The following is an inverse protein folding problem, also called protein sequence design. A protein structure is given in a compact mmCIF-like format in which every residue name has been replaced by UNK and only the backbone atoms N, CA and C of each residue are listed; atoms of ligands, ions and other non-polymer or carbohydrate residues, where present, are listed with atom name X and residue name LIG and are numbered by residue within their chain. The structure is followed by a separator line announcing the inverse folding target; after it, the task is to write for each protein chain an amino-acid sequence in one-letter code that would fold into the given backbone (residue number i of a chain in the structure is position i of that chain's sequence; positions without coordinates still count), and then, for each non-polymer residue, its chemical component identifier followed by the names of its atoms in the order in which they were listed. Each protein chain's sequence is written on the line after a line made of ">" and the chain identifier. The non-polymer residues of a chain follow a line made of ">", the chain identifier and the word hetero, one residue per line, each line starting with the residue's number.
data_IF_295171626772
#
_entry.id   IF_295171626772
#
_cell.length_a   1.000
_cell.length_b   1.000
_cell.length_c   1.000
_cell.angle_alpha   90.00
_cell.angle_beta   90.00
_cell.angle_gamma   90.00
#
_symmetry.space_group_name_H-M   'P 1'
#
loop_
_entity.id
_entity.type
_entity.pdbx_description
1 polymer ?
#
# COMPACT_ATOMS: atom_id res chain seq x y z
N UNK A 1 -5.80 -4.73 -27.13
CA UNK A 1 -6.24 -5.00 -26.25
C UNK A 1 -5.98 -5.90 -25.66
N UNK A 2 -7.50 -6.96 -26.10
CA UNK A 2 -8.26 -7.47 -26.75
C UNK A 2 -7.24 -9.12 -26.17
N UNK A 3 -5.73 -9.27 -27.12
CA UNK A 3 -5.27 -10.10 -27.57
C UNK A 3 -4.31 -10.19 -26.10
N UNK A 4 -4.01 -8.62 -25.37
CA UNK A 4 -2.85 -9.17 -24.37
C UNK A 4 -3.49 -10.00 -23.09
N UNK A 5 -4.93 -9.83 -22.68
CA UNK A 5 -5.93 -10.17 -21.99
C UNK A 5 -6.24 -12.32 -22.20
N UNK A 6 -6.14 -12.23 -23.30
CA UNK A 6 -6.29 -13.55 -23.36
C UNK A 6 -4.73 -15.00 -23.44
N UNK A 7 -4.12 -13.72 -23.48
CA UNK A 7 -2.96 -14.31 -23.50
C UNK A 7 -2.05 -14.53 -22.03
N UNK A 8 -2.88 -13.08 -20.94
CA UNK A 8 -2.22 -13.37 -19.74
C UNK A 8 -3.31 -14.40 -18.96
N UNK A 9 -4.67 -14.71 -19.35
CA UNK A 9 -5.64 -15.85 -18.74
C UNK A 9 -5.15 -17.24 -19.23
N UNK A 10 -4.44 -17.05 -20.48
CA UNK A 10 -4.02 -18.68 -20.60
C UNK A 10 -2.60 -18.99 -20.07
N UNK A 11 -1.72 -18.14 -19.69
CA UNK A 11 -0.93 -18.46 -18.67
C UNK A 11 -1.14 -18.37 -17.06
N UNK A 12 -1.77 -17.80 -16.40
CA UNK A 12 -2.71 -18.45 -14.76
C UNK A 12 -3.27 -19.38 -15.23
N UNK A 13 -3.87 -20.11 -16.04
CA UNK A 13 -4.44 -21.05 -15.96
C UNK A 13 -3.49 -22.28 -16.07
N UNK A 14 -2.19 -22.14 -16.72
CA UNK A 14 -0.82 -23.02 -16.80
C UNK A 14 0.42 -23.06 -15.81
N UNK A 15 0.16 -22.11 -14.93
CA UNK A 15 1.28 -21.67 -13.92
C UNK A 15 0.46 -22.27 -12.40
N UNK A 16 0.65 -23.65 -12.33
CA UNK A 16 0.77 -23.89 -10.31
C UNK A 16 1.07 -22.89 -9.78
N UNK A 17 1.06 -21.75 -9.14
CA UNK A 17 1.52 -20.85 -8.11
C UNK A 17 1.69 -21.80 -6.87
N UNK A 18 1.92 -21.70 -5.87
CA UNK A 18 2.13 -22.81 -4.97
C UNK A 18 1.32 -22.08 -3.64
N UNK A 19 0.72 -21.35 -3.58
CA UNK A 19 -0.66 -20.34 -3.03
C UNK A 19 -1.81 -21.94 -2.40
N UNK A 20 -1.90 -22.31 -1.65
CA UNK A 20 -2.97 -23.06 -0.96
C UNK A 20 -4.07 -22.81 -0.50
N UNK A 21 -4.88 -22.45 -1.31
CA UNK A 21 -6.84 -21.88 -1.01
C UNK A 21 -7.21 -20.86 -1.67
N UNK A 22 -6.91 -20.55 -2.71
CA UNK A 22 -7.52 -19.52 -3.91
C UNK A 22 -8.21 -20.41 -4.98
N UNK A 23 -9.51 -20.08 -4.82
CA UNK A 23 -9.95 -20.85 -5.96
C UNK A 23 -10.32 -19.00 -7.18
N UNK A 24 -9.63 -19.40 -7.98
CA UNK A 24 -9.57 -18.51 -9.16
C UNK A 24 -10.59 -17.95 -9.66
N UNK A 25 -11.33 -18.61 -9.95
CA UNK A 25 -12.41 -18.59 -10.50
C UNK A 25 -13.55 -18.04 -9.47
N UNK A 26 -14.11 -18.26 -8.18
CA UNK A 26 -14.49 -17.05 -7.48
C UNK A 26 -13.81 -15.36 -7.88
N UNK A 27 -12.88 -15.31 -7.54
CA UNK A 27 -12.28 -13.86 -7.80
C UNK A 27 -12.47 -13.18 -8.99
N UNK A 28 -12.15 -14.01 -10.15
CA UNK A 28 -12.66 -13.70 -11.88
C UNK A 28 -14.16 -13.49 -11.94
N UNK A 29 -14.56 -14.33 -11.11
CA UNK A 29 -16.44 -13.97 -11.74
C UNK A 29 -16.95 -12.60 -10.53
N UNK A 30 -16.04 -12.37 -9.25
CA UNK A 30 -16.23 -11.42 -8.66
C UNK A 30 -15.75 -10.27 -9.25
N UNK A 31 -14.65 -9.61 -9.85
CA UNK A 31 -14.00 -8.88 -10.73
C UNK A 31 -14.95 -8.35 -12.08
N UNK A 32 -15.17 -9.43 -12.89
CA UNK A 32 -16.27 -9.46 -13.77
C UNK A 32 -17.19 -8.54 -13.72
N UNK A 33 -17.95 -8.69 -12.80
CA UNK A 33 -18.79 -8.60 -11.91
C UNK A 33 -19.00 -6.62 -11.41
N UNK A 34 -17.69 -6.90 -10.62
CA UNK A 34 -16.88 -5.29 -10.82
C UNK A 34 -17.51 -4.76 -11.64
N UNK A 35 -16.07 -4.72 -12.93
CA UNK A 35 -16.29 -4.51 -14.08
C UNK A 35 -17.63 -4.01 -14.64
N UNK A 36 -18.76 -4.71 -14.77
CA UNK A 36 -19.89 -4.02 -15.29
C UNK A 36 -20.53 -3.25 -14.67
N UNK A 37 -20.14 -3.04 -13.57
CA UNK A 37 -20.59 -1.68 -12.37
C UNK A 37 -19.70 -0.88 -12.21
N UNK A 38 -18.63 -1.16 -12.14
CA UNK A 38 -17.50 0.24 -12.81
C UNK A 38 -17.35 0.84 -14.45
N UNK A 39 -17.84 0.13 -15.04
CA UNK A 39 -17.84 0.98 -16.57
C UNK A 39 -18.73 2.11 -16.93
N UNK A 40 -19.60 2.64 -15.79
CA UNK A 40 -20.41 3.99 -16.11
C UNK A 40 -20.03 4.87 -14.95
N UNK A 41 -18.32 4.93 -14.71
CA UNK A 41 -18.25 5.71 -13.56
C UNK A 41 -17.15 6.96 -14.49
N UNK A 42 -18.09 8.05 -14.72
CA UNK A 42 -17.56 9.83 -15.59
C UNK A 42 -17.63 10.58 -13.84
N UNK A 43 -17.71 10.73 -12.55
CA UNK A 43 -17.70 11.86 -12.12
C UNK A 43 -16.66 12.59 -11.96
N UNK A 44 -16.71 13.87 -11.82
CA UNK A 44 -15.34 14.51 -11.43
C UNK A 44 -14.83 14.63 -9.73
N UNK A 45 -13.43 14.15 -9.78
CA UNK A 45 -13.07 14.05 -8.41
C UNK A 45 -13.46 16.02 -8.10
N UNK A 46 -13.67 15.79 -6.61
CA UNK A 46 -13.86 17.42 -5.78
C UNK A 46 -11.87 18.10 -6.07
N UNK A 47 -12.48 19.81 -6.13
CA UNK A 47 -11.16 20.17 -6.10
C UNK A 47 -10.82 20.40 -4.73
N UNK A 48 -10.89 19.60 -3.53
CA UNK A 48 -10.16 19.24 -2.74
C UNK A 48 -10.32 17.98 -2.61
N UNK A 49 -9.89 16.41 -2.95
CA UNK A 49 -9.35 15.21 -2.46
C UNK A 49 -9.02 15.33 -1.41
N UNK A 50 -9.10 14.40 -0.58
CA UNK A 50 -8.31 14.14 0.76
C UNK A 50 -7.64 13.04 0.40
N UNK A 51 -6.31 12.79 1.04
CA UNK A 51 -5.17 11.58 0.70
C UNK A 51 -5.11 11.21 2.43
N UNK A 52 -5.86 9.94 2.33
CA UNK A 52 -6.07 9.13 3.77
C UNK A 52 -4.82 7.56 3.84
N UNK A 53 -4.36 7.48 4.64
CA UNK A 53 -3.39 6.78 4.80
C UNK A 53 -4.25 5.96 5.76
N UNK A 54 -4.10 4.48 5.50
CA UNK A 54 -4.70 3.23 6.62
C UNK A 54 -3.27 2.15 6.91
N UNK A 55 -2.86 2.57 8.48
CA UNK A 55 -1.56 1.76 8.97
C UNK A 55 -2.22 0.83 9.80
N UNK A 56 -2.55 -0.41 9.23
CA UNK A 56 -2.88 -1.86 10.54
C UNK A 56 -1.93 -1.75 11.61
N UNK A 57 -1.54 -1.83 12.17
CA UNK A 57 -0.80 -1.71 13.41
C UNK A 57 -0.69 -3.31 14.08
N UNK A 58 0.04 -4.05 13.95
CA UNK A 58 0.34 -5.27 14.62
C UNK A 58 0.35 -5.01 16.18
N UNK A 59 -0.79 -5.95 16.63
CA UNK A 59 -1.11 -5.70 18.17
C UNK A 59 0.36 -6.34 19.05
N UNK A 60 0.71 -5.71 20.03
CA UNK A 60 1.80 -5.60 21.35
C UNK A 60 1.80 -7.17 21.91
N UNK A 61 1.04 -8.23 21.93
CA UNK A 61 0.99 -9.16 21.62
C UNK A 61 1.54 -10.27 20.93
N UNK A 62 1.74 -9.66 19.55
CA UNK A 62 2.12 -10.33 18.30
C UNK A 62 3.76 -9.91 18.19
N UNK A 63 3.70 -8.78 18.39
CA UNK A 63 5.13 -8.18 18.25
C UNK A 63 6.10 -8.99 18.96
N UNK A 64 7.22 -9.24 18.06
CA UNK A 64 8.77 -9.10 18.64
C UNK A 64 9.36 -8.68 19.35
N UNK A 65 9.22 -7.26 19.16
CA UNK A 65 9.72 -5.96 19.97
C UNK A 65 8.55 -5.09 19.89
N UNK A 66 7.85 -4.54 20.78
CA UNK A 66 6.98 -3.52 20.68
C UNK A 66 7.57 -2.37 20.42
N UNK A 67 8.91 -2.16 21.38
CA UNK A 67 9.27 -1.14 21.38
C UNK A 67 10.46 -0.45 20.06
N UNK A 68 10.70 -1.61 19.01
CA UNK A 68 10.69 -1.05 17.50
C UNK A 68 9.86 -0.95 16.47
N UNK A 69 8.68 -1.29 17.28
CA UNK A 69 7.54 -1.24 16.19
C UNK A 69 6.62 0.44 16.78
N UNK A 70 7.13 0.56 17.84
CA UNK A 70 6.73 2.08 18.33
C UNK A 70 7.66 2.98 17.20
N UNK A 71 8.94 3.11 17.57
CA UNK A 71 10.22 3.17 17.10
C UNK A 71 9.78 3.71 15.59
N UNK A 72 9.55 2.83 14.95
CA UNK A 72 9.51 2.51 13.21
C UNK A 72 7.99 2.83 13.03
N UNK A 73 6.77 2.80 13.58
CA UNK A 73 5.94 3.80 13.41
C UNK A 73 5.84 5.10 13.87
N UNK A 74 6.94 6.04 14.16
CA UNK A 74 6.98 6.89 14.62
C UNK A 74 7.72 7.81 13.16
N UNK A 75 8.52 7.15 12.81
CA UNK A 75 9.64 7.03 11.98
C UNK A 75 8.20 7.46 10.43
N UNK A 76 7.85 6.53 10.12
CA UNK A 76 6.55 6.36 9.17
C UNK A 76 6.00 7.99 9.49
N UNK A 77 4.78 8.41 10.82
CA UNK A 77 4.49 9.25 10.56
C UNK A 77 5.43 10.34 10.37
N UNK A 78 6.50 10.61 10.93
CA UNK A 78 7.41 11.60 11.05
C UNK A 78 7.80 12.09 9.28
N UNK A 79 7.79 11.21 8.36
CA UNK A 79 7.38 11.16 7.21
C UNK A 79 6.36 11.50 6.41
N UNK A 80 4.98 10.92 6.94
CA UNK A 80 3.61 11.93 6.54
C UNK A 80 3.80 13.22 6.88
N UNK A 81 3.88 14.07 8.13
CA UNK A 81 4.21 14.95 9.05
C UNK A 81 5.28 15.80 7.90
N UNK A 82 6.28 15.11 7.38
CA UNK A 82 7.45 15.96 5.95
C UNK A 82 6.60 16.31 4.89
N UNK A 83 5.49 15.59 4.80
CA UNK A 83 5.22 15.71 2.95
C UNK A 83 4.98 17.57 2.66
N UNK A 84 5.15 17.45 1.43
CA UNK A 84 5.20 18.60 1.05
C UNK A 84 3.62 19.43 0.79
N UNK A 85 2.77 18.21 0.64
CA UNK A 85 1.33 18.64 0.71
C UNK A 85 0.51 18.31 1.76
N UNK A 86 0.48 19.36 2.46
CA UNK A 86 -0.78 18.92 3.87
C UNK A 86 -1.93 18.60 3.67
N UNK A 87 -2.49 18.21 2.93
CA UNK A 87 -3.75 17.79 2.41
C UNK A 87 -4.00 15.89 2.89
N UNK A 88 -3.42 15.27 3.62
CA UNK A 88 -3.48 14.22 4.34
C UNK A 88 -4.30 14.19 5.67
N UNK A 89 -4.67 12.63 5.76
CA UNK A 89 -4.92 11.88 7.21
C UNK A 89 -4.17 11.15 7.36
N UNK A 90 -3.68 10.26 8.20
CA UNK A 90 -3.49 9.05 9.04
C UNK A 90 -4.61 8.20 9.66
N UNK A 91 -5.21 7.02 9.59
CA UNK A 91 -5.83 6.58 10.38
C UNK A 91 -4.46 4.99 10.47
N UNK A 92 -4.63 4.87 11.70
CA UNK A 92 -4.03 3.68 12.56
C UNK A 92 -4.54 2.54 13.69
N UNK A 93 -4.76 1.94 13.01
CA UNK A 93 -5.73 0.63 13.48
C UNK A 93 -5.04 -0.47 14.52
N UNK A 94 -5.20 -0.78 15.44
CA UNK A 94 -4.69 -1.70 16.33
C UNK A 94 -5.20 -1.91 17.79
N UNK A 95 -5.12 -3.19 18.25
CA UNK A 95 -5.16 -2.94 19.36
C UNK A 95 -4.80 -2.29 20.70
N UNK A 96 -3.58 -1.94 20.47
CA UNK A 96 -2.57 -1.45 21.46
C UNK A 96 -2.36 0.33 20.60
N UNK A 97 -2.75 1.33 21.35
CA UNK A 97 -1.76 2.72 21.04
C UNK A 97 -0.36 2.38 20.84
N UNK A 98 0.32 3.00 20.53
CA UNK A 98 1.47 3.23 20.48
C UNK A 98 2.04 3.95 21.62
N UNK A 99 3.24 3.47 22.13
CA UNK A 99 3.77 3.95 23.57
C UNK A 99 3.90 5.51 23.27
N UNK A 100 3.66 6.36 22.55
CA UNK A 100 4.25 7.64 22.23
C UNK A 100 2.84 8.67 21.86
N UNK A 101 2.73 9.93 22.43
CA UNK A 101 1.76 10.52 21.75
C UNK A 101 1.77 10.73 20.67
N UNK A 102 0.24 11.22 20.06
CA UNK A 102 0.35 11.54 18.82
C UNK A 102 -0.79 12.81 18.43
N UNK A 103 0.51 13.69 18.27
CA UNK A 103 0.44 14.90 18.65
C UNK A 103 -0.20 15.69 17.23
N UNK A 104 -0.01 15.16 16.11
CA UNK A 104 -1.05 15.79 14.91
C UNK A 104 -2.20 15.46 14.67
N UNK A 105 -2.60 16.37 14.75
CA UNK A 105 -4.49 16.52 14.52
C UNK A 105 -5.11 15.59 13.10
N UNK A 106 -4.01 15.45 12.37
CA UNK A 106 -4.11 14.64 11.12
C UNK A 106 -3.99 13.24 11.17
N UNK A 107 -3.30 12.51 12.26
CA UNK A 107 -3.39 11.49 12.91
C UNK A 107 -4.27 10.85 13.89
N UNK A 108 -5.10 9.67 13.62
CA UNK A 108 -6.36 9.26 14.48
C UNK A 108 -5.42 8.06 14.56
N UNK A 109 -6.15 7.52 16.18
CA UNK A 109 -5.90 5.86 16.37
C UNK A 109 -6.97 5.48 16.74
N UNK A 110 -7.69 4.63 15.48
CA UNK A 110 -8.74 3.81 15.82
C UNK A 110 -8.23 2.42 16.34
N UNK A 111 -9.01 2.37 17.49
CA UNK A 111 -8.78 0.79 18.96
C UNK A 111 -9.66 -0.72 17.84
N UNK A 112 -8.57 -1.10 17.06
CA UNK A 112 -9.93 -2.43 16.68
C UNK A 112 -10.17 -2.98 17.94
N UNK A 113 -11.48 -3.65 17.58
CA UNK A 113 -12.38 -3.71 18.33
C UNK A 113 -12.67 -5.59 18.70
N UNK A 114 -11.95 -6.29 17.58
CA UNK A 114 -11.78 -7.47 17.89
C UNK A 114 -10.84 -7.94 19.28
N UNK A 115 -11.06 -9.52 19.64
CA UNK A 115 -10.20 -9.71 20.34
C UNK A 115 -9.03 -9.95 20.16
N UNK A 116 -8.22 -10.02 21.19
CA UNK A 116 -6.71 -9.98 20.80
C UNK A 116 -6.33 -11.64 20.04
N UNK A 117 -5.73 -11.30 18.86
CA UNK A 117 -5.81 -12.99 17.97
C UNK A 117 -5.59 -14.33 19.12
N UNK A 118 -6.46 -15.24 19.65
CA UNK A 118 -5.62 -16.01 20.20
C UNK A 118 -5.72 -17.02 18.91
N UNK A 119 -4.74 -16.80 17.92
CA UNK A 119 -4.28 -17.92 17.08
C UNK A 119 -3.16 -17.09 16.04
N UNK A 120 -2.50 -17.68 15.16
CA UNK A 120 -1.46 -17.23 14.42
C UNK A 120 -2.38 -16.82 13.07
N UNK A 121 -3.84 -15.91 13.73
CA UNK A 121 -4.71 -15.14 12.60
C UNK A 121 -4.05 -13.80 12.37
N UNK A 122 -4.09 -13.49 10.42
CA UNK A 122 -3.12 -12.27 9.72
C UNK A 122 -4.43 -11.69 10.39
N UNK A 123 -4.63 -10.56 11.09
CA UNK A 123 -5.62 -9.64 10.81
C UNK A 123 -5.65 -8.11 10.00
N UNK A 124 -4.55 -8.20 9.37
CA UNK A 124 -4.57 -6.67 8.57
C UNK A 124 -5.74 -6.05 7.86
N UNK A 125 -6.16 -7.56 7.39
CA UNK A 125 -7.45 -7.36 6.53
C UNK A 125 -8.98 -6.75 7.10
N UNK A 126 -8.45 -7.08 8.67
CA UNK A 126 -9.98 -6.98 9.17
C UNK A 126 -9.81 -5.37 9.63
N UNK A 127 -8.18 -5.39 9.95
CA UNK A 127 -8.24 -3.75 10.49
C UNK A 127 -8.33 -2.45 9.32
N UNK A 128 -8.14 -3.37 8.19
CA UNK A 128 -8.20 -2.26 6.78
C UNK A 128 -9.97 -2.03 6.85
N UNK A 129 -10.37 -3.29 6.85
CA UNK A 129 -12.02 -3.02 6.73
C UNK A 129 -12.74 -2.30 7.81
N UNK A 130 -12.31 -2.07 8.98
CA UNK A 130 -12.71 -1.19 10.03
C UNK A 130 -12.36 0.02 9.78
N UNK A 131 -11.23 -0.02 9.13
CA UNK A 131 -10.94 1.82 8.64
C UNK A 131 -11.71 2.48 7.56
N UNK A 132 -11.72 1.58 6.33
CA UNK A 132 -12.72 1.55 5.58
C UNK A 132 -14.09 2.07 5.94
N UNK A 133 -14.71 1.28 6.84
CA UNK A 133 -16.31 1.00 7.71
C UNK A 133 -16.06 2.65 8.29
N UNK A 134 -14.73 3.23 9.15
CA UNK A 134 -14.88 4.40 10.09
C UNK A 134 -14.72 5.73 9.05
N UNK A 135 -13.92 5.92 7.72
CA UNK A 135 -13.70 6.44 6.71
C UNK A 135 -15.05 7.33 6.26
N UNK A 136 -16.37 5.82 5.87
CA UNK A 136 -17.65 6.03 5.64
C UNK A 136 -18.32 6.59 6.75
N UNK A 137 -18.09 6.26 7.34
CA UNK A 137 -19.22 7.28 8.66
C UNK A 137 -18.21 8.64 8.87
N UNK A 138 -17.42 8.98 8.65
CA UNK A 138 -17.00 10.04 9.40
C UNK A 138 -16.11 11.03 8.39
N UNK A 139 -15.84 10.71 6.99
CA UNK A 139 -15.28 11.30 5.97
C UNK A 139 -16.19 10.92 4.46
N UNK A 140 -17.19 11.87 4.83
CA UNK A 140 -18.15 12.01 3.62
C UNK A 140 -17.84 12.59 2.12
N UNK A 141 -16.41 12.27 1.47
CA UNK A 141 -15.75 12.92 0.55
C UNK A 141 -14.92 11.90 -0.14
N UNK A 142 -14.26 12.55 -0.98
CA UNK A 142 -13.70 11.47 -2.07
C UNK A 142 -12.25 12.07 -1.90
N UNK A 143 -11.80 11.11 -2.38
CA UNK A 143 -9.91 11.37 -2.52
C UNK A 143 -9.03 10.20 -2.78
N UNK A 144 -8.43 9.85 -1.92
CA UNK A 144 -6.91 8.77 -2.54
C UNK A 144 -7.16 8.04 -0.75
N UNK A 145 -7.13 6.91 -1.08
CA UNK A 145 -7.32 5.86 0.08
C UNK A 145 -5.46 4.79 -0.31
N UNK A 146 -4.71 4.80 0.62
CA UNK A 146 -3.10 3.75 0.29
C UNK A 146 -2.93 3.09 1.88
N UNK A 147 -2.98 1.97 1.52
CA UNK A 147 -2.07 0.96 2.62
C UNK A 147 -1.26 1.21 3.07
N UNK A 148 -0.39 1.91 4.31
CA UNK A 148 0.65 2.30 4.31
C UNK A 148 0.95 1.10 5.93
N UNK A 149 2.29 0.43 5.43
CA UNK A 149 2.65 -0.46 6.67
C UNK A 149 3.48 0.48 7.50
N UNK A 150 3.47 0.06 8.83
CA UNK A 150 3.54 1.17 9.93
C UNK A 150 5.42 1.22 9.73
N UNK A 151 5.77 0.56 8.75
CA UNK A 151 7.18 0.85 9.31
C UNK A 151 7.96 1.12 7.81
N UNK A 152 6.98 1.23 7.26
CA UNK A 152 7.25 2.22 5.39
C UNK A 152 8.00 3.65 5.67
N UNK A 153 8.08 4.25 4.96
CA UNK A 153 8.56 5.62 4.98
C UNK A 153 8.35 6.14 3.51
N UNK A 154 7.96 7.56 3.19
CA UNK A 154 6.97 7.80 1.90
C UNK A 154 7.98 8.97 1.45
N UNK A 155 8.03 8.86 0.49
CA UNK A 155 8.76 10.20 -0.10
C UNK A 155 8.29 11.18 0.04
N UNK A 156 8.87 12.45 0.51
CA UNK A 156 8.57 13.91 1.13
C UNK A 156 7.33 14.50 -0.34
N UNK A 157 7.70 14.37 -1.78
CA UNK A 157 6.40 14.64 -2.58
C UNK A 157 5.07 13.73 -2.88
N UNK A 158 5.55 12.50 -2.24
CA UNK A 158 4.34 11.44 -2.92
C UNK A 158 3.35 12.15 -3.04
N UNK A 159 2.31 13.06 -1.75
CA UNK A 159 0.48 12.90 -1.57
C UNK A 159 0.81 14.83 -2.69
N UNK A 160 1.40 15.05 -2.40
CA UNK A 160 1.92 16.03 -3.48
C UNK A 160 1.54 15.94 -5.50
N UNK A 161 2.91 14.72 -5.58
CA UNK A 161 2.42 14.47 -6.71
C UNK A 161 0.83 13.70 -6.99
N UNK A 162 0.35 12.67 -6.28
CA UNK A 162 -0.81 12.07 -6.23
C UNK A 162 -2.05 13.12 -6.50
N UNK A 163 -2.08 14.19 -5.71
CA UNK A 163 -2.94 15.13 -5.89
C UNK A 163 -3.11 15.95 -6.88
N UNK A 164 -1.95 16.29 -7.92
CA UNK A 164 -1.92 16.93 -8.26
C UNK A 164 -2.71 16.40 -9.71
N UNK A 165 -2.58 14.81 -9.59
CA UNK A 165 -2.96 14.28 -10.79
C UNK A 165 -4.58 14.09 -10.62
N UNK A 166 -5.91 14.64 -10.57
CA UNK A 166 -7.22 14.75 -9.81
C UNK A 166 -7.78 13.71 -11.07
N UNK A 167 -7.43 12.70 -11.51
CA UNK A 167 -8.08 11.54 -12.17
C UNK A 167 -8.23 10.51 -11.06
N UNK A 168 -9.18 9.70 -12.29
CA UNK A 168 -9.80 8.78 -11.46
C UNK A 168 -8.73 7.35 -11.60
N UNK A 169 -7.78 7.61 -11.09
CA UNK A 169 -6.45 6.87 -11.03
C UNK A 169 -6.29 5.52 -9.87
N UNK A 170 -5.34 4.83 -10.04
CA UNK A 170 -4.31 4.17 -9.40
C UNK A 170 -3.39 4.45 -9.97
N UNK A 171 -2.40 4.80 -8.63
CA UNK A 171 -0.92 4.80 -8.40
C UNK A 171 -0.41 3.75 -7.91
N UNK A 172 0.66 3.63 -8.60
CA UNK A 172 1.60 2.59 -7.77
C UNK A 172 3.04 2.65 -8.04
N UNK A 173 3.35 2.38 -6.90
CA UNK A 173 5.03 2.64 -6.78
C UNK A 173 6.02 1.75 -7.08
N UNK A 174 6.40 1.53 -8.17
CA UNK A 174 7.41 0.21 -8.57
C UNK A 174 9.00 0.66 -8.65
N UNK A 175 9.53 1.92 -7.93
CA UNK A 175 10.54 2.56 -7.71
C UNK A 175 10.32 2.91 -6.01
N UNK A 176 11.75 2.20 -5.58
CA UNK A 176 11.89 2.55 -4.37
C UNK A 176 13.45 1.98 -3.75
N UNK A 177 13.30 1.45 -2.27
CA UNK A 177 14.62 1.06 -1.95
C UNK A 177 14.07 -0.02 -0.64
N UNK A 178 14.39 -1.22 -0.51
CA UNK A 178 14.44 -1.79 0.35
C UNK A 178 15.70 -1.76 1.28
N UNK A 179 15.74 -1.32 2.45
CA UNK A 179 16.53 -1.20 3.50
C UNK A 179 16.67 -2.11 4.39
N UNK A 180 17.48 -2.59 5.00
CA UNK A 180 18.12 -3.10 6.37
C UNK A 180 18.23 -2.27 7.65
N UNK A 181 18.19 -2.60 8.93
CA UNK A 181 18.30 -1.56 9.95
C UNK A 181 19.78 -0.90 9.87
N UNK A 182 19.70 0.50 10.58
CA UNK A 182 21.40 1.34 10.31
C UNK A 182 21.43 1.75 8.36
N UNK A 183 20.30 1.59 7.68
CA UNK A 183 20.06 2.77 6.52
C UNK A 183 21.04 2.61 5.39
N UNK A 184 22.61 2.13 5.95
CA UNK A 184 23.36 1.81 4.73
C UNK A 184 24.01 0.53 3.44
N UNK A 185 22.86 -0.74 4.05
CA UNK A 185 22.52 -2.11 3.70
C UNK A 185 21.12 -1.72 3.14
N UNK A 186 21.28 -1.92 1.39
CA UNK A 186 20.10 -2.21 0.85
C UNK A 186 19.99 -1.79 -0.44
N UNK A 187 19.02 -2.36 -1.18
CA UNK A 187 18.82 -2.29 -2.75
C UNK A 187 17.80 -1.93 -3.44
N UNK A 188 17.82 -0.99 -4.15
CA UNK A 188 17.23 0.14 -5.11
C UNK A 188 16.31 -0.64 -6.02
N UNK A 189 15.01 -0.79 -5.54
CA UNK A 189 14.26 -1.49 -6.82
C UNK A 189 13.23 -0.74 -7.44
N UNK A 190 13.18 -1.14 -8.89
CA UNK A 190 12.57 -0.25 -10.12
C UNK A 190 12.31 -1.51 -11.47
N UNK A 191 11.49 -1.20 -11.92
CA UNK A 191 11.12 -2.22 -13.37
C UNK A 191 12.01 -2.40 -14.14
N UNK A 192 12.34 -3.47 -14.00
CA UNK A 192 13.61 -3.91 -15.77
C UNK A 192 12.75 -3.48 -16.63
N UNK A 193 13.74 -2.86 -17.87
CA UNK A 193 13.32 -3.12 -18.89
C UNK A 193 12.74 -4.97 -19.44
N UNK A 194 11.54 -4.45 -20.27
CA UNK A 194 11.01 -5.92 -20.07
C UNK A 194 11.22 -6.26 -21.38
N UNK A 195 12.55 -5.93 -22.44
CA UNK A 195 12.92 -6.73 -23.28
C UNK A 195 13.19 -8.03 -23.20
N UNK A 196 13.36 -8.56 -21.89
CA UNK A 196 13.63 -9.52 -21.28
C UNK A 196 12.37 -10.81 -20.87
N UNK A 197 11.80 -11.65 -20.79
CA UNK A 197 10.95 -12.17 -20.76
C UNK A 197 11.33 -13.12 -19.27
N UNK A 198 11.84 -12.58 -17.99
CA UNK A 198 11.91 -13.22 -16.83
C UNK A 198 10.66 -12.66 -15.99
N UNK A 199 10.13 -13.98 -15.40
CA UNK A 199 9.06 -13.97 -14.68
C UNK A 199 9.04 -13.66 -12.79
N UNK A 200 10.10 -12.76 -13.48
CA UNK A 200 10.48 -12.76 -11.74
C UNK A 200 11.29 -11.11 -11.55
N UNK A 201 10.04 -10.41 -10.79
CA UNK A 201 9.34 -9.08 -10.49
C UNK A 201 10.57 -8.68 -9.67
N UNK A 202 11.46 -7.99 -9.82
CA UNK A 202 12.06 -6.94 -8.58
C UNK A 202 11.64 -5.69 -8.77
N UNK A 203 10.68 -5.55 -8.89
CA UNK A 203 9.36 -4.25 -8.63
C UNK A 203 9.44 -4.14 -6.90
N UNK A 204 9.18 -3.00 -6.61
CA UNK A 204 9.05 -2.64 -4.86
C UNK A 204 7.44 -3.46 -4.74
N UNK A 205 6.44 -2.88 -6.05
CA UNK A 205 4.72 -3.75 -5.72
C UNK A 205 4.93 -5.21 -5.28
N UNK A 206 5.78 -5.53 -6.06
CA UNK A 206 5.64 -6.82 -5.76
C UNK A 206 6.59 -7.48 -4.53
N UNK A 207 7.20 -6.72 -4.17
CA UNK A 207 7.90 -7.11 -2.84
C UNK A 207 7.15 -6.01 -1.13
N UNK A 208 5.73 -5.21 -1.32
CA UNK A 208 5.98 -4.30 -1.06
C UNK A 208 4.33 -4.29 -0.66
N UNK A 209 3.39 -4.43 0.41
CA UNK A 209 2.32 -4.12 0.75
C UNK A 209 1.71 -2.29 0.27
N UNK A 210 2.57 -1.56 0.70
CA UNK A 210 2.56 0.05 0.43
C UNK A 210 2.57 0.95 -0.84
N UNK A 211 2.58 -0.21 -1.37
CA UNK A 211 3.07 0.36 -2.90
C UNK A 211 1.49 0.90 -3.51
N UNK A 212 0.14 1.22 -3.28
CA UNK A 212 -0.62 1.13 -4.04
C UNK A 212 -1.68 2.17 -3.27
N UNK A 213 -2.13 3.40 -4.31
CA UNK A 213 -3.30 4.62 -3.77
C UNK A 213 -4.17 4.26 -4.75
N UNK A 214 -5.46 4.04 -4.11
CA UNK A 214 -6.89 4.15 -5.11
C UNK A 214 -7.02 5.74 -5.06
N UNK A 215 -8.43 6.09 -5.83
CA UNK A 215 -9.53 6.66 -5.75
C UNK A 215 -10.83 6.57 -4.98
N UNK A 216 -11.24 6.85 -3.54
CA UNK A 216 -12.64 6.70 -3.26
C UNK A 216 -13.68 7.44 -3.36
N UNK A 217 -14.99 7.34 -3.13
CA UNK A 217 -15.73 8.06 -3.38
C UNK A 217 -17.15 7.70 -2.45
N UNK A 218 -17.49 8.30 -1.48
CA UNK A 218 -18.35 7.52 -0.55
C UNK A 218 -19.75 8.24 -1.15
N UNK A 219 -19.87 9.19 -2.00
CA UNK A 219 -20.94 9.89 -2.66
C UNK A 219 -21.91 8.85 -3.15
N UNK A 220 -21.17 7.68 -4.13
CA UNK A 220 -21.86 7.26 -5.10
C UNK A 220 -21.99 5.55 -4.83
N UNK A 221 -22.27 5.33 -3.40
CA UNK A 221 -22.94 3.88 -2.77
C UNK A 221 -21.37 3.17 -2.64
N UNK A 222 -21.03 3.44 -2.81
CA UNK A 222 -19.34 2.44 -1.56
C UNK A 222 -18.90 1.59 -2.83
N UNK A 223 -18.47 1.77 -4.42
CA UNK A 223 -18.42 1.07 -5.37
C UNK A 223 -16.54 1.12 -5.10
N UNK A 224 -16.37 2.67 -4.80
CA UNK A 224 -14.90 2.88 -5.04
C UNK A 224 -14.59 1.68 -3.81
N UNK A 225 -14.86 2.29 -2.91
CA UNK A 225 -15.07 1.33 -1.44
C UNK A 225 -14.50 -0.07 -1.76
N UNK A 226 -15.16 -0.74 -2.62
CA UNK A 226 -15.56 -1.65 -2.90
C UNK A 226 -14.20 -2.46 -3.56
N UNK A 227 -13.97 -1.48 -4.30
CA UNK A 227 -12.46 -1.84 -5.53
C UNK A 227 -11.26 -1.78 -4.57
N UNK A 228 -11.57 -0.52 -3.13
CA UNK A 228 -10.12 -0.54 -2.28
C UNK A 228 -10.09 -2.14 -1.58
N UNK A 229 -11.17 -2.67 -1.51
CA UNK A 229 -11.32 -3.35 -0.18
C UNK A 229 -11.18 -4.65 -1.34
N UNK A 230 -11.37 -5.21 -2.34
CA UNK A 230 -10.76 -6.09 -3.37
C UNK A 230 -9.64 -5.72 -3.34
N UNK A 231 -8.64 -4.99 -3.84
CA UNK A 231 -7.43 -4.71 -3.49
C UNK A 231 -6.76 -4.83 -3.00
N UNK A 232 -6.99 -4.37 -1.48
CA UNK A 232 -6.14 -4.57 -0.23
C UNK A 232 -6.40 -5.98 0.19
N UNK A 233 -7.44 -6.50 0.15
CA UNK A 233 -7.47 -8.44 0.36
C UNK A 233 -6.48 -9.45 -0.69
N UNK A 234 -5.95 -8.68 -1.57
CA UNK A 234 -5.20 -9.35 -2.37
C UNK A 234 -3.64 -9.65 -2.32
N UNK A 235 -2.85 -10.07 -2.70
CA UNK A 235 -1.02 -9.56 -2.74
C UNK A 235 -0.76 -8.80 -3.26
N UNK A 236 0.04 -7.92 -2.85
CA UNK A 236 0.42 -6.58 -3.65
C UNK A 236 1.27 -7.06 -4.68
N UNK A 237 1.63 -8.12 -5.41
CA UNK A 237 2.02 -8.14 -6.67
C UNK A 237 0.88 -8.19 -7.62
N UNK A 238 -0.14 -8.24 -7.59
CA UNK A 238 -1.90 -8.42 -8.18
C UNK A 238 -2.15 -7.15 -8.46
N UNK A 239 -1.83 -5.80 -7.65
CA UNK A 239 -2.19 -4.57 -7.93
C UNK A 239 -2.36 -4.39 -8.73
N UNK A 240 -1.67 -3.92 -10.17
CA UNK A 240 -0.91 -3.76 -11.88
C UNK A 240 -2.33 -4.71 -12.47
N UNK A 241 -2.28 -5.75 -12.20
CA UNK A 241 -3.21 -6.45 -13.28
C UNK A 241 -4.61 -5.89 -12.80
N UNK A 242 -4.55 -6.03 -11.75
CA UNK A 242 -6.48 -5.66 -11.38
C UNK A 242 -7.02 -4.58 -11.08
N UNK A 243 -5.83 -3.36 -11.30
CA UNK A 243 -6.00 -1.91 -11.73
C UNK A 243 -6.43 -2.41 -12.89
N UNK A 244 -5.90 -2.52 -14.04
CA UNK A 244 -6.03 -3.11 -15.15
C UNK A 244 -7.63 -4.08 -15.86
N UNK A 245 -7.41 -5.20 -15.13
CA UNK A 245 -8.92 -5.57 -15.21
C UNK A 245 -9.85 -4.67 -14.62
N UNK A 246 -10.29 -4.22 -13.75
CA UNK A 246 -11.20 -3.10 -13.50
C UNK A 246 -11.08 -2.03 -14.33
N UNK A 247 -10.40 -1.67 -15.12
CA UNK A 247 -10.78 -0.61 -16.42
C UNK A 247 -10.09 0.44 -15.97
N UNK A 248 -9.55 0.66 -14.67
CA UNK A 248 -8.85 1.74 -13.51
C UNK A 248 -7.58 2.24 -14.69
N UNK A 249 -7.30 3.28 -15.04
CA UNK A 249 -6.10 4.33 -15.52
C UNK A 249 -4.98 4.07 -14.09
N UNK A 250 -3.90 3.31 -14.65
CA UNK A 250 -3.06 3.07 -13.65
C UNK A 250 -1.56 4.00 -14.21
N UNK A 251 -1.69 4.48 -13.39
CA UNK A 251 -0.03 5.76 -12.80
C UNK A 251 0.93 5.11 -12.10
N UNK A 252 2.11 5.00 -13.45
CA UNK A 252 3.14 4.67 -12.20
C UNK A 252 4.03 5.70 -11.42
N UNK A 253 4.29 6.09 -10.48
CA UNK A 253 4.90 6.93 -9.81
C UNK A 253 6.44 7.33 -10.22
N UNK A 254 6.61 8.60 -10.90
CA UNK A 254 8.00 8.32 -11.89
C UNK A 254 9.29 8.18 -10.59
N UNK A 255 9.15 8.69 -10.03
CA UNK A 255 10.39 8.67 -9.06
C UNK A 255 10.17 7.60 -7.85
N UNK A 256 11.37 7.23 -7.44
CA UNK A 256 11.52 6.34 -6.15
C UNK A 256 10.75 7.12 -5.05
N UNK A 257 9.75 6.40 -4.54
CA UNK A 257 8.58 6.48 -3.71
C UNK A 257 8.34 6.56 -2.27
N UNK A 258 9.21 5.34 -2.03
CA UNK A 258 8.79 4.30 -0.82
C UNK A 258 10.33 3.32 -0.60
N UNK A 259 10.57 3.69 0.68
CA UNK A 259 11.59 2.82 1.50
C UNK A 259 10.74 1.61 2.35
N UNK A 260 10.99 0.03 1.67
CA UNK A 260 10.38 -0.46 2.49
C UNK A 260 11.27 -1.32 3.92
N UNK A 261 11.32 -0.80 4.95
CA UNK A 261 12.18 -1.59 5.79
C UNK A 261 12.01 -3.07 6.38
N UNK A 262 12.80 -3.93 5.88
CA UNK A 262 12.93 -5.07 6.29
C UNK A 262 14.44 -5.37 7.11
N UNK A 263 14.17 -6.82 7.93
CA UNK A 263 15.00 -7.36 8.58
C UNK A 263 14.96 -6.90 9.87
N UNK A 264 14.03 -6.21 10.43
CA UNK A 264 14.13 -5.76 11.85
C UNK A 264 13.30 -6.69 12.50
N UNK A 265 13.11 -7.97 12.56
CA UNK A 265 12.45 -8.67 13.22
C UNK A 265 10.57 -8.94 13.30
N UNK A 266 10.13 -7.97 12.62
CA UNK A 266 8.63 -7.21 13.01
C UNK A 266 7.82 -7.54 11.59
N UNK A 267 8.65 -7.89 10.62
CA UNK A 267 8.03 -7.98 9.31
C UNK A 267 8.51 -9.39 9.12
N UNK A 268 7.23 -9.62 7.93
CA UNK A 268 7.09 -10.90 6.98
C UNK A 268 8.19 -11.29 6.11
N UNK A 269 9.13 -10.23 6.10
CA UNK A 269 10.10 -10.55 4.83
C UNK A 269 10.99 -11.73 5.14
N UNK A 270 10.93 -12.62 4.80
CA UNK A 270 11.83 -14.12 4.70
C UNK A 270 13.02 -13.97 4.30
N UNK A 271 13.93 -12.96 3.74
CA UNK A 271 15.34 -12.79 3.02
C UNK A 271 15.83 -13.03 4.32
N UNK A 272 16.76 -14.19 4.24
CA UNK A 272 18.08 -14.86 4.69
C UNK A 272 19.14 -13.67 4.87
N UNK A 273 19.17 -12.93 3.55
CA UNK A 273 20.59 -12.30 3.34
C UNK A 273 20.44 -10.84 2.93
N UNK A 274 21.56 -10.47 4.26
CA UNK A 274 21.80 -8.39 4.13
C UNK A 274 21.79 -8.77 2.86
N UNK A 275 20.92 -7.16 2.67
CA UNK A 275 21.39 -6.43 0.76
C UNK A 275 22.74 -6.15 0.93
N UNK A 276 23.31 -5.63 -0.38
CA UNK A 276 24.49 -4.68 -0.34
C UNK A 276 24.42 -3.83 0.02
N UNK A 277 25.33 -2.73 0.04
CA UNK A 277 25.79 -1.55 0.45
C UNK A 277 25.15 -0.87 -0.46
N UNK A 278 24.59 0.54 -0.30
CA UNK A 278 23.72 1.26 -1.44
C UNK A 278 24.97 2.18 -1.90
N UNK A 279 24.96 2.48 -3.00
CA UNK A 279 25.54 3.78 -3.35
C UNK A 279 25.96 5.06 -2.94
N UNK A 280 26.79 5.94 -3.03
CA UNK A 280 26.98 7.24 -2.58
C UNK A 280 25.05 7.97 -3.40
N UNK A 281 25.48 7.77 -4.12
CA UNK A 281 24.18 8.44 -5.40
C UNK A 281 22.23 8.14 -4.68
N UNK A 282 22.41 7.19 -4.44
CA UNK A 282 21.14 5.69 -3.53
C UNK A 282 21.45 6.83 -1.92
N UNK A 283 22.00 6.73 -1.47
CA UNK A 283 22.05 7.39 -0.14
C UNK A 283 22.06 8.46 0.11
N UNK A 284 22.61 9.63 -0.76
CA UNK A 284 22.66 11.04 -1.03
C UNK A 284 21.07 10.74 -1.52
N UNK A 285 20.36 10.74 -2.47
CA UNK A 285 19.06 10.50 -2.96
C UNK A 285 17.81 10.37 -1.84
N UNK A 286 18.27 9.43 -0.86
CA UNK A 286 17.24 8.86 0.63
C UNK A 286 17.40 10.13 1.41
N UNK A 287 18.80 10.87 2.09
CA UNK A 287 19.48 11.67 2.64
C UNK A 287 17.78 12.86 2.43
N UNK A 288 18.07 13.06 1.00
CA UNK A 288 17.66 14.44 0.23
C UNK A 288 16.00 14.52 0.08
N UNK A 289 15.22 13.17 -0.18
CA UNK A 289 14.21 12.75 -0.10
C UNK A 289 13.13 12.44 1.00
N UNK A 290 14.12 11.77 1.74
CA UNK A 290 12.79 11.04 2.99
C UNK A 290 13.48 11.21 4.56
N UNK A 291 12.52 11.40 5.18
CA UNK A 291 12.91 11.04 6.77
C UNK A 291 13.34 9.63 7.03
N UNK A 292 14.62 9.97 7.40
CA UNK A 292 15.39 8.47 7.82
C UNK A 292 15.64 8.59 9.23
N UNK A 293 16.12 7.16 9.34
CA UNK A 293 16.50 6.48 10.87
C UNK A 293 17.41 6.97 11.44
#
# INVERSE_FOLDING_TARGET
>A
MTVYLDSFFSRLKTERLPWRGFSWGSVENEMVGMRDEFGSFSNPISNDPKYIFLIPLISRAKAKDWIVVCQLLKVTLEALVSQSNPNWKAIICGQNSPDFELNDCRVEFLKFQDHEPTTNKFDKFEKLEQCIQHIKETHPADGFLHVLDADDVLHKEFVSFVLRHPNLNVFIINKGFMLAPGGRNGRYLAPRDVTKFRLVSDTLADSCGSCMSCYFDTREGGLEFKLFHALAKQSHGWFEHLAILLGRPLVQVPFPALIYNVLHGNNDYGGRVQPPQLSVEHVKYISDNFTTL
#
